data_IF_108796879503
#
_entry.id   IF_108796879503
#
_cell.length_a   1.000
_cell.length_b   1.000
_cell.length_c   1.000
_cell.angle_alpha   90.00
_cell.angle_beta   90.00
_cell.angle_gamma   90.00
#
_symmetry.space_group_name_H-M   'P 1'
#
loop_
_entity.id
_entity.type
_entity.pdbx_description
1 polymer ?
#
# COMPACT_ATOMS: atom_id res chain seq x y z
N UNK A 1 36.14 -11.57 3.60
CA UNK A 1 34.66 -12.73 2.78
C UNK A 1 34.37 -11.36 2.09
N UNK A 2 34.27 -11.56 0.68
CA UNK A 2 33.54 -10.94 -0.38
C UNK A 2 32.34 -10.16 -0.23
N UNK A 3 32.29 -9.35 -0.46
CA UNK A 3 30.87 -8.58 0.09
C UNK A 3 30.52 -8.63 -1.28
N UNK A 4 29.57 -9.68 -1.75
CA UNK A 4 29.15 -9.92 -3.42
C UNK A 4 28.08 -8.67 -3.24
N UNK A 5 28.47 -7.51 -3.56
CA UNK A 5 27.74 -6.01 -4.06
C UNK A 5 27.83 -6.36 -5.40
N UNK A 6 26.72 -7.56 -5.62
CA UNK A 6 25.14 -7.73 -6.51
C UNK A 6 24.07 -7.14 -5.68
N UNK A 7 23.68 -5.09 -6.27
CA UNK A 7 22.37 -4.85 -5.93
C UNK A 7 20.90 -5.75 -6.60
N UNK A 8 20.97 -6.88 -5.71
CA UNK A 8 19.92 -7.34 -4.61
C UNK A 8 18.90 -6.47 -4.83
N UNK A 9 18.12 -6.57 -6.00
CA UNK A 9 16.45 -5.84 -5.74
C UNK A 9 16.31 -6.55 -4.80
N UNK A 10 15.45 -5.76 -3.63
CA UNK A 10 14.87 -6.76 -2.14
C UNK A 10 13.39 -7.53 -3.18
N UNK A 11 13.27 -8.62 -2.47
CA UNK A 11 12.35 -9.03 -3.32
C UNK A 11 11.48 -9.49 -1.99
N UNK A 12 10.15 -9.63 -2.07
CA UNK A 12 8.98 -10.06 -1.20
C UNK A 12 9.56 -11.51 -0.58
N UNK A 13 9.46 -12.16 -1.39
CA UNK A 13 10.03 -13.60 -0.89
C UNK A 13 10.83 -13.98 0.21
N UNK A 14 12.17 -12.49 -0.12
CA UNK A 14 13.71 -12.68 0.41
C UNK A 14 13.56 -12.41 1.81
N UNK A 15 12.55 -11.10 1.98
CA UNK A 15 12.46 -10.57 3.24
C UNK A 15 11.39 -11.40 3.88
N UNK A 16 10.21 -12.01 2.93
CA UNK A 16 9.42 -12.69 4.04
C UNK A 16 10.36 -14.14 4.51
N UNK A 17 11.31 -15.01 3.84
CA UNK A 17 11.83 -15.92 4.36
C UNK A 17 13.03 -15.41 5.97
N UNK A 18 13.46 -14.01 5.66
CA UNK A 18 14.34 -13.56 6.62
C UNK A 18 13.34 -13.62 7.68
N UNK A 19 11.94 -12.89 7.60
CA UNK A 19 11.18 -12.29 8.77
C UNK A 19 10.68 -13.88 9.66
N UNK A 20 10.18 -14.86 8.42
CA UNK A 20 10.18 -16.14 9.31
C UNK A 20 11.23 -17.04 9.57
N UNK A 21 12.25 -16.66 9.59
CA UNK A 21 13.56 -17.04 10.29
C UNK A 21 14.09 -16.42 11.09
N UNK A 22 13.71 -15.34 11.25
CA UNK A 22 13.49 -14.01 12.87
C UNK A 22 13.13 -14.26 13.88
N UNK A 23 11.27 -14.87 13.32
CA UNK A 23 10.79 -15.07 13.99
C UNK A 23 9.55 -16.86 13.70
N UNK A 24 10.66 -17.66 13.82
CA UNK A 24 9.48 -18.86 13.85
C UNK A 24 8.98 -18.89 14.70
N UNK A 25 7.67 -19.05 14.37
CA UNK A 25 5.95 -19.31 14.74
C UNK A 25 5.72 -18.47 14.61
N UNK A 26 6.08 -16.97 15.19
CA UNK A 26 5.58 -15.92 15.31
C UNK A 26 5.27 -14.72 14.50
N UNK A 27 3.97 -15.09 14.29
CA UNK A 27 3.13 -13.75 12.88
C UNK A 27 2.77 -12.55 13.45
N UNK A 28 2.88 -12.48 14.78
CA UNK A 28 2.46 -10.86 15.24
C UNK A 28 2.89 -10.81 16.64
N UNK A 29 3.47 -9.43 16.70
CA UNK A 29 4.00 -8.56 17.85
C UNK A 29 3.49 -8.05 19.19
N UNK A 30 3.65 -8.18 19.72
CA UNK A 30 2.59 -7.48 21.03
C UNK A 30 3.30 -5.57 20.82
N UNK A 31 4.05 -5.36 20.08
CA UNK A 31 4.77 -3.51 20.42
C UNK A 31 5.47 -3.40 19.10
N UNK A 32 5.28 -1.79 19.11
CA UNK A 32 5.71 -1.03 18.05
C UNK A 32 7.20 -1.71 17.67
N UNK A 33 7.87 -1.80 18.77
CA UNK A 33 9.66 -1.76 18.83
C UNK A 33 9.98 -2.92 18.22
N UNK A 34 9.17 -3.85 18.32
CA UNK A 34 9.19 -5.61 17.52
C UNK A 34 9.20 -5.13 16.13
N UNK A 35 7.79 -4.26 15.64
CA UNK A 35 7.89 -4.10 14.81
C UNK A 35 8.62 -3.07 13.90
N UNK A 36 9.10 -2.34 14.49
CA UNK A 36 11.04 -1.71 13.94
C UNK A 36 11.75 -2.01 13.61
N UNK A 37 11.80 -3.25 14.80
CA UNK A 37 13.13 -4.19 14.61
C UNK A 37 13.42 -4.53 13.42
N UNK A 38 11.66 -5.40 13.17
CA UNK A 38 11.20 -6.33 12.19
C UNK A 38 11.90 -5.84 10.85
N UNK A 39 11.01 -4.53 10.90
CA UNK A 39 11.39 -3.94 9.41
C UNK A 39 12.75 -3.45 9.06
N UNK A 40 13.24 -2.99 10.49
CA UNK A 40 14.99 -2.33 10.14
C UNK A 40 15.41 -3.37 9.53
N UNK A 41 15.13 -4.95 9.49
CA UNK A 41 16.36 -5.85 9.14
C UNK A 41 15.94 -6.16 7.47
N UNK A 42 14.40 -5.71 7.13
CA UNK A 42 14.48 -5.81 5.59
C UNK A 42 15.39 -5.56 4.59
N UNK A 43 15.44 -5.96 3.82
CA UNK A 43 16.41 -4.97 2.61
C UNK A 43 15.30 -4.14 2.05
N UNK A 44 13.82 -4.11 1.98
CA UNK A 44 13.25 -2.83 1.85
C UNK A 44 13.65 -1.68 2.78
N UNK A 45 13.66 -1.82 3.61
CA UNK A 45 14.01 -0.78 4.63
C UNK A 45 15.12 0.03 4.04
N UNK A 46 15.97 -0.40 3.32
CA UNK A 46 17.34 0.53 2.48
C UNK A 46 16.77 0.75 1.16
N UNK A 47 15.76 0.57 0.70
CA UNK A 47 14.77 0.49 -0.15
C UNK A 47 15.01 2.21 -0.55
N UNK A 48 15.72 3.05 -1.45
CA UNK A 48 15.23 4.40 -1.82
C UNK A 48 13.75 4.86 -2.15
N UNK A 49 13.35 3.70 -3.51
CA UNK A 49 12.00 3.92 -3.20
C UNK A 49 11.01 3.85 -2.07
N UNK A 50 11.36 2.76 -1.26
CA UNK A 50 10.77 2.86 -0.18
C UNK A 50 10.87 4.02 0.54
N UNK A 51 11.93 4.41 0.99
CA UNK A 51 11.98 5.06 2.29
C UNK A 51 11.57 6.93 1.55
N UNK A 52 11.88 7.23 0.38
CA UNK A 52 11.30 8.22 -0.42
C UNK A 52 8.98 8.20 -0.33
N UNK A 53 8.74 7.44 0.06
CA UNK A 53 7.86 7.18 0.41
C UNK A 53 6.70 7.02 1.43
N UNK A 54 7.43 6.78 2.37
CA UNK A 54 7.33 6.06 4.09
C UNK A 54 8.77 6.71 4.66
N UNK A 55 8.89 7.75 4.82
CA UNK A 55 9.91 8.19 5.63
C UNK A 55 9.68 7.50 7.16
N UNK A 56 10.21 6.47 7.40
CA UNK A 56 9.91 5.76 9.38
C UNK A 56 10.73 6.79 9.94
N UNK A 57 11.13 7.90 9.95
CA UNK A 57 11.98 8.43 11.42
C UNK A 57 11.62 8.82 12.03
N UNK A 58 10.22 9.00 12.62
CA UNK A 58 9.53 9.70 13.98
C UNK A 58 8.91 8.36 14.34
N UNK A 59 8.86 8.45 15.45
CA UNK A 59 7.64 7.67 16.75
C UNK A 59 6.27 7.67 16.18
N UNK A 60 5.70 8.72 15.35
CA UNK A 60 4.61 8.88 14.90
C UNK A 60 3.94 8.36 13.68
N UNK A 61 5.04 8.55 13.10
CA UNK A 61 5.02 7.96 11.30
C UNK A 61 5.23 5.88 11.95
N UNK A 62 6.23 5.70 12.34
CA UNK A 62 5.59 4.19 13.12
C UNK A 62 4.51 4.11 13.65
N UNK A 63 3.80 4.59 14.59
CA UNK A 63 2.66 4.46 14.79
C UNK A 63 1.74 4.41 13.95
N UNK A 64 1.68 5.31 13.19
CA UNK A 64 0.29 5.55 11.18
C UNK A 64 0.75 4.48 10.96
N UNK A 65 2.23 3.82 10.93
CA UNK A 65 2.81 2.74 9.64
C UNK A 65 1.77 1.41 10.35
N UNK A 66 2.07 1.18 11.69
CA UNK A 66 1.70 -0.02 12.15
C UNK A 66 0.21 0.14 12.49
N UNK A 67 -0.40 0.98 13.11
CA UNK A 67 -1.69 1.42 12.81
C UNK A 67 -2.93 0.51 11.75
N UNK A 68 -2.34 -0.02 10.83
CA UNK A 68 -2.78 -0.74 9.58
C UNK A 68 -2.76 -1.91 9.65
N UNK A 69 -1.83 -2.49 10.38
CA UNK A 69 -0.66 -3.59 10.60
C UNK A 69 -1.24 -4.91 11.84
N UNK A 70 -2.49 -4.67 11.83
CA UNK A 70 -2.94 -4.99 13.14
C UNK A 70 -3.40 -6.66 12.51
N UNK A 71 -3.33 -7.70 13.58
CA UNK A 71 -3.94 -9.37 13.16
C UNK A 71 -5.45 -9.31 13.16
N UNK A 72 -5.96 -10.15 12.25
CA UNK A 72 -7.68 -10.37 12.30
C UNK A 72 -8.24 -11.08 13.29
N UNK A 73 -7.17 -12.01 13.82
CA UNK A 73 -7.48 -12.78 15.28
C UNK A 73 -7.22 -12.10 16.13
N UNK A 74 -6.20 -11.19 16.57
CA UNK A 74 -5.73 -11.05 17.67
C UNK A 74 -5.46 -9.09 17.57
N UNK A 75 -6.67 -8.07 17.54
CA UNK A 75 -6.42 -6.53 17.64
C UNK A 75 -5.30 -6.21 18.10
N UNK A 76 -4.89 -6.36 19.00
CA UNK A 76 -3.86 -6.17 20.04
C UNK A 76 -2.68 -6.20 19.64
N UNK A 77 -2.48 -7.32 18.90
CA UNK A 77 -1.17 -7.80 18.28
C UNK A 77 -0.50 -6.90 16.56
N UNK A 78 0.67 -6.83 16.43
CA UNK A 78 1.27 -6.20 14.75
C UNK A 78 1.34 -7.55 14.03
N UNK A 79 0.68 -8.12 12.81
CA UNK A 79 0.81 -9.06 12.10
C UNK A 79 2.27 -8.31 11.03
N UNK A 80 3.24 -9.14 11.26
CA UNK A 80 4.43 -8.38 10.63
C UNK A 80 4.50 -9.17 9.13
N UNK A 81 3.48 -10.11 8.80
CA UNK A 81 3.71 -10.27 7.27
C UNK A 81 2.81 -9.19 6.05
N UNK A 82 1.70 -8.40 7.45
CA UNK A 82 0.75 -8.00 6.67
C UNK A 82 1.79 -6.18 6.82
N UNK A 83 2.88 -5.64 7.67
CA UNK A 83 3.70 -4.87 7.89
C UNK A 83 4.30 -5.11 6.70
N UNK A 84 5.20 -6.28 5.94
CA UNK A 84 5.93 -6.40 5.00
C UNK A 84 5.20 -6.69 3.65
N UNK A 85 3.82 -6.74 3.32
CA UNK A 85 2.89 -6.25 2.07
C UNK A 85 2.74 -5.01 2.23
N UNK A 86 2.59 -4.06 3.17
CA UNK A 86 2.70 -2.86 3.31
C UNK A 86 3.71 -1.94 2.58
N UNK A 87 5.15 -2.66 3.13
CA UNK A 87 6.46 -2.12 2.60
C UNK A 87 6.86 -2.08 1.22
N UNK A 88 6.55 -3.33 0.47
CA UNK A 88 6.52 -3.29 -0.77
C UNK A 88 5.30 -2.70 -1.81
N UNK A 89 3.70 -2.67 -0.82
CA UNK A 89 2.81 -2.15 -1.50
C UNK A 89 3.34 -0.43 -1.25
N UNK A 90 3.77 0.21 -0.25
CA UNK A 90 4.25 1.56 -0.94
C UNK A 90 5.03 1.64 -1.30
N UNK A 91 6.05 1.09 -1.51
CA UNK A 91 7.22 1.01 -2.48
C UNK A 91 6.84 1.04 -4.05
N UNK A 92 6.34 -0.31 -4.11
CA UNK A 92 6.31 -0.42 -5.80
C UNK A 92 4.95 0.04 -6.02
N UNK A 93 3.38 -0.23 -5.02
CA UNK A 93 2.25 0.03 -5.64
C UNK A 93 2.19 1.01 -6.64
N UNK A 94 1.63 0.58 -8.16
CA UNK A 94 0.91 1.75 -8.98
C UNK A 94 0.09 2.44 -8.23
N UNK A 95 0.72 3.62 -8.55
CA UNK A 95 -0.86 4.59 -8.26
C UNK A 95 -2.12 4.18 -8.90
N UNK A 96 -3.20 4.27 -8.53
CA UNK A 96 -4.49 4.20 -9.05
C UNK A 96 -4.71 4.91 -10.26
N UNK A 97 -4.71 4.07 -11.65
CA UNK A 97 -4.42 4.28 -12.94
C UNK A 97 -5.73 5.23 -13.08
N UNK A 98 -5.86 6.60 -13.82
CA UNK A 98 -6.68 7.65 -13.42
C UNK A 98 -7.92 7.33 -13.83
N UNK A 99 -8.80 7.12 -13.05
CA UNK A 99 -9.89 6.97 -13.42
C UNK A 99 -10.43 8.05 -14.78
N UNK A 100 -10.94 7.48 -15.81
CA UNK A 100 -11.34 8.56 -16.97
C UNK A 100 -12.17 9.17 -16.46
N UNK A 101 -12.40 10.53 -15.94
CA UNK A 101 -13.29 11.51 -15.86
C UNK A 101 -13.64 12.05 -17.20
N UNK A 102 -13.94 11.01 -18.20
CA UNK A 102 -14.83 11.42 -19.42
C UNK A 102 -16.38 10.53 -19.53
N UNK A 103 -17.03 10.93 -18.67
CA UNK A 103 -18.51 10.16 -18.93
C UNK A 103 -18.95 11.72 -19.16
N UNK A 104 -19.08 11.52 -20.05
CA UNK A 104 -19.68 12.62 -21.39
C UNK A 104 -21.41 13.45 -20.72
N UNK A 105 -21.43 14.50 -20.92
CA UNK A 105 -22.70 15.36 -20.75
C UNK A 105 -23.47 14.06 -20.98
N UNK A 106 -24.72 13.85 -20.48
CA UNK A 106 -25.35 13.41 -21.00
C UNK A 106 -26.58 13.71 -21.32
N UNK A 107 -26.68 14.01 -22.80
CA UNK A 107 -27.54 15.21 -23.60
C UNK A 107 -29.34 14.57 -22.98
N UNK A 108 -29.48 15.56 -22.22
CA UNK A 108 -31.18 15.17 -21.73
C UNK A 108 -32.00 15.15 -22.77
N UNK A 109 -32.67 14.20 -23.44
CA UNK A 109 -33.55 13.71 -24.19
C UNK A 109 -34.51 14.33 -23.27
N UNK A 110 -35.31 15.41 -23.33
CA UNK A 110 -36.43 15.73 -22.85
C UNK A 110 -36.99 16.98 -23.54
N UNK A 111 -38.56 16.93 -23.50
CA UNK A 111 -39.39 17.71 -23.86
C UNK A 111 -39.07 18.16 -25.66
N UNK A 112 -40.43 18.10 -26.46
CA UNK A 112 -41.90 18.05 -26.17
C UNK A 112 -42.29 18.13 -27.55
N UNK A 113 -43.38 17.95 -27.80
CA UNK A 113 -44.76 17.93 -29.02
C UNK A 113 -44.72 19.61 -28.53
N UNK A 114 -44.88 20.28 -29.82
CA UNK A 114 -45.38 21.37 -30.06
C UNK A 114 -45.75 21.02 -31.90
N UNK A 115 -47.42 21.28 -31.75
CA UNK A 115 -48.15 21.54 -33.10
C UNK A 115 -47.16 22.30 -34.54
N UNK A 116 -47.84 21.55 -35.59
CA UNK A 116 -47.75 22.17 -36.64
C UNK A 116 -48.76 23.62 -36.77
N UNK A 117 -47.93 24.52 -37.37
CA UNK A 117 -49.06 25.69 -37.55
C UNK A 117 -49.69 25.28 -38.66
N UNK A 118 -51.43 25.75 -38.71
CA UNK A 118 -51.85 26.03 -40.39
C UNK A 118 -51.45 26.99 -40.95
N UNK A 119 -51.48 26.86 -42.55
CA UNK A 119 -51.72 27.87 -43.48
C UNK A 119 -52.51 28.24 -43.93
N UNK A 120 -53.52 29.67 -43.31
CA UNK A 120 -54.50 30.22 -44.14
C UNK A 120 -54.07 30.63 -45.34
N UNK A 121 -54.86 30.57 -46.68
CA UNK A 121 -54.86 31.06 -47.91
C UNK A 121 -55.32 32.50 -47.48
#
# INVERSE_FOLDING_TARGET
>A
MRRRSGSITPTYSTDRDLLLSSYPGVKAVSSIDEVKTAVSKLAIYDDATFQRKVPLTTIEEWTEFASTCHDEAEPEKYNLEKCLKKCYSAAYSMPPSPKSLLIRPQKSKEEAMSSPRPLAI
#
